data_IF_803432055461
#
_entry.id   IF_803432055461
#
_cell.length_a   1.000
_cell.length_b   1.000
_cell.length_c   1.000
_cell.angle_alpha   90.00
_cell.angle_beta   90.00
_cell.angle_gamma   90.00
#
_symmetry.space_group_name_H-M   'P 1'
#
loop_
_entity.id
_entity.type
_entity.pdbx_description
1 polymer ?
#
# COMPACT_ATOMS: atom_id res chain seq x y z
N UNK A 1 6.01 6.64 -2.20
CA UNK A 1 4.60 7.39 -2.22
C UNK A 1 3.24 6.60 -2.01
N UNK A 2 2.17 7.20 -1.71
CA UNK A 2 0.94 6.36 -1.94
C UNK A 2 0.53 6.39 -3.05
N UNK A 3 -0.12 5.05 -3.43
CA UNK A 3 -0.96 5.08 -5.11
C UNK A 3 0.08 4.90 -5.99
N UNK A 4 1.50 4.20 -6.32
CA UNK A 4 1.79 4.17 -6.60
C UNK A 4 2.53 2.77 -7.41
N UNK A 5 1.67 2.20 -6.76
CA UNK A 5 1.33 0.41 -7.51
C UNK A 5 2.11 -0.74 -6.52
N UNK A 6 2.69 -0.40 -5.57
CA UNK A 6 3.39 -1.60 -4.56
C UNK A 6 2.65 -2.34 -4.11
N UNK A 7 1.00 -2.23 -4.12
CA UNK A 7 0.32 -3.48 -3.27
C UNK A 7 0.18 -4.36 -4.69
N UNK A 8 -0.16 -3.75 -6.12
CA UNK A 8 -0.79 -4.21 -7.26
C UNK A 8 0.99 -5.07 -7.21
N UNK A 9 1.89 -4.50 -7.72
CA UNK A 9 3.53 -5.42 -8.02
C UNK A 9 3.22 -6.64 -6.75
N UNK A 10 3.03 -6.72 -5.90
CA UNK A 10 3.22 -7.79 -4.90
C UNK A 10 2.08 -8.99 -5.49
N UNK A 11 0.75 -8.37 -6.10
CA UNK A 11 -0.03 -9.28 -6.25
C UNK A 11 0.38 -9.53 -7.39
N UNK A 12 0.94 -9.08 -8.35
CA UNK A 12 1.28 -9.75 -9.89
C UNK A 12 2.26 -10.47 -9.49
N UNK A 13 3.18 -9.97 -8.35
CA UNK A 13 4.70 -11.10 -8.25
C UNK A 13 4.17 -12.50 -7.63
N UNK A 14 3.06 -12.51 -6.53
CA UNK A 14 2.41 -13.58 -6.19
C UNK A 14 1.72 -14.13 -7.49
N UNK A 15 0.53 -14.28 -8.25
CA UNK A 15 0.38 -14.62 -9.18
C UNK A 15 1.31 -14.99 -10.25
N UNK A 16 2.18 -14.64 -10.54
CA UNK A 16 3.69 -15.33 -11.34
C UNK A 16 4.68 -16.32 -10.77
N UNK A 17 4.44 -16.09 -9.11
CA UNK A 17 5.24 -16.77 -8.80
C UNK A 17 4.19 -18.58 -8.40
N UNK A 18 3.24 -18.35 -8.87
CA UNK A 18 2.00 -19.48 -8.39
C UNK A 18 1.70 -19.40 -7.24
N UNK A 19 2.19 -18.33 -6.33
CA UNK A 19 1.66 -18.52 -4.46
C UNK A 19 1.23 -17.79 -3.81
N UNK A 20 0.11 -18.50 -3.05
CA UNK A 20 -0.55 -18.02 -2.01
C UNK A 20 -0.76 -16.57 -1.97
N UNK A 21 -0.95 -15.12 -2.19
CA UNK A 21 -0.63 -14.15 -1.44
C UNK A 21 -1.84 -13.74 0.01
N UNK A 22 -1.56 -13.41 1.30
CA UNK A 22 -2.20 -13.16 2.40
C UNK A 22 -1.70 -12.34 2.74
N UNK A 23 -2.54 -10.78 2.88
CA UNK A 23 -2.59 -9.37 2.93
C UNK A 23 -2.80 -8.96 4.14
N UNK A 24 -2.27 -8.42 4.98
CA UNK A 24 -2.53 -8.12 5.95
C UNK A 24 -2.38 -6.53 6.39
N UNK A 25 -3.36 -5.89 6.95
CA UNK A 25 -3.36 -4.53 6.41
C UNK A 25 -3.15 -3.84 7.76
N UNK A 26 -2.20 -3.28 8.04
CA UNK A 26 -1.60 -3.11 9.74
C UNK A 26 -2.24 -1.69 9.68
N UNK A 27 -2.58 -1.56 11.58
CA UNK A 27 -2.97 -0.37 11.53
C UNK A 27 -2.76 -0.39 13.05
N UNK A 28 -3.10 0.76 14.14
CA UNK A 28 -2.50 0.84 15.39
C UNK A 28 -3.17 -0.48 16.51
N UNK A 29 -4.52 -0.41 16.13
CA UNK A 29 -5.14 -1.66 16.74
C UNK A 29 -4.62 -3.36 16.63
N UNK A 30 -3.54 -3.57 15.09
CA UNK A 30 -3.15 -4.60 14.96
C UNK A 30 -2.53 -4.82 16.02
N UNK A 31 -2.70 -6.08 16.89
CA UNK A 31 -1.86 -6.78 17.88
C UNK A 31 -0.94 -8.08 17.59
N UNK A 32 -0.21 -8.97 17.78
CA UNK A 32 0.52 -10.20 17.96
C UNK A 32 -0.52 -11.09 17.76
N UNK A 33 -1.29 -11.22 18.33
CA UNK A 33 -2.28 -12.16 18.14
C UNK A 33 -3.36 -12.40 17.32
N UNK A 34 -3.73 -11.52 16.53
CA UNK A 34 -4.30 -11.42 15.23
C UNK A 34 -3.26 -11.65 14.39
N UNK A 35 -1.82 -11.97 14.35
CA UNK A 35 -1.36 -12.43 12.99
C UNK A 35 -0.75 -13.62 13.40
N UNK A 36 -0.73 -13.95 14.74
CA UNK A 36 -0.16 -15.23 15.30
C UNK A 36 -1.26 -16.32 15.21
N UNK A 37 -2.41 -15.76 15.88
CA UNK A 37 -3.15 -16.55 16.35
C UNK A 37 -4.09 -16.27 17.78
N UNK A 38 -5.22 -17.21 18.16
CA UNK A 38 -5.69 -17.00 19.01
C UNK A 38 -6.18 -18.26 19.91
N UNK A 39 -6.96 -18.66 20.58
CA UNK A 39 -8.11 -19.11 21.17
C UNK A 39 -9.45 -18.45 21.09
N UNK A 40 -10.23 -19.57 20.53
CA UNK A 40 -11.69 -18.97 20.59
C UNK A 40 -12.14 -19.66 21.30
N UNK A 41 -13.60 -19.30 21.71
CA UNK A 41 -14.60 -19.99 22.35
C UNK A 41 -15.72 -20.14 21.41
N UNK A 42 -15.49 -21.91 21.10
CA UNK A 42 -16.63 -22.90 20.25
C UNK A 42 -17.74 -23.57 20.92
N UNK A 43 -18.98 -22.91 21.32
CA UNK A 43 -19.45 -23.43 22.63
C UNK A 43 -18.72 -23.63 24.03
N UNK A 44 -18.87 -24.96 24.63
CA UNK A 44 -18.21 -25.30 25.92
C UNK A 44 -16.47 -25.44 25.49
N UNK A 45 -16.12 -25.46 24.17
CA UNK A 45 -14.53 -25.78 24.25
C UNK A 45 -13.95 -24.33 23.50
N UNK A 46 -12.55 -24.57 23.99
CA UNK A 46 -11.56 -23.62 23.84
C UNK A 46 -11.09 -24.06 22.40
N UNK A 47 -10.81 -23.46 21.62
CA UNK A 47 -10.25 -23.95 20.19
C UNK A 47 -8.91 -22.91 19.90
N UNK A 48 -8.00 -23.29 18.70
CA UNK A 48 -7.25 -22.49 18.62
C UNK A 48 -7.29 -22.48 17.14
N UNK A 49 -6.78 -20.82 16.68
CA UNK A 49 -7.26 -20.18 15.33
C UNK A 49 -6.00 -19.45 14.91
N UNK A 50 -5.42 -20.49 13.53
CA UNK A 50 -4.19 -19.65 13.54
C UNK A 50 -4.28 -18.02 12.72
N UNK A 51 -3.27 -17.51 13.09
CA UNK A 51 -3.55 -16.39 12.51
C UNK A 51 -3.03 -16.08 10.63
N UNK A 52 -3.04 -14.69 10.37
CA UNK A 52 -2.79 -15.29 8.84
C UNK A 52 -1.49 -15.28 8.72
N UNK A 53 -0.88 -14.94 9.70
CA UNK A 53 1.27 -15.07 9.38
C UNK A 53 1.17 -16.41 9.43
N UNK A 54 0.77 -17.15 10.76
CA UNK A 54 0.72 -18.65 11.31
C UNK A 54 0.26 -19.19 10.04
N UNK A 55 -0.99 -18.92 9.64
CA UNK A 55 -1.61 -19.79 8.20
C UNK A 55 -0.46 -19.95 6.91
N UNK A 56 0.41 -18.11 6.82
CA UNK A 56 0.80 -17.95 5.91
C UNK A 56 2.49 -19.04 5.47
N UNK A 57 3.34 -19.19 7.16
CA UNK A 57 4.17 -19.60 7.22
C UNK A 57 4.25 -20.99 7.15
N UNK A 58 3.14 -21.81 7.67
CA UNK A 58 2.81 -23.10 7.51
C UNK A 58 2.77 -23.77 6.06
N UNK A 59 2.06 -22.92 5.56
CA UNK A 59 1.68 -23.30 3.96
C UNK A 59 2.77 -22.70 2.51
N UNK A 60 3.96 -22.19 3.38
CA UNK A 60 4.69 -21.58 1.95
C UNK A 60 3.61 -20.52 0.98
N UNK A 61 3.11 -19.77 1.81
CA UNK A 61 2.82 -18.65 1.31
C UNK A 61 3.17 -17.44 1.06
N UNK A 62 2.91 -16.13 0.22
CA UNK A 62 3.84 -14.91 0.44
C UNK A 62 2.97 -13.95 1.25
N UNK A 63 3.33 -13.69 2.67
CA UNK A 63 2.58 -12.92 3.60
C UNK A 63 2.80 -11.26 3.59
N UNK A 64 1.72 -10.55 3.13
CA UNK A 64 2.16 -9.03 2.72
C UNK A 64 1.54 -8.30 3.56
N UNK A 65 2.22 -7.60 4.53
CA UNK A 65 2.44 -6.68 5.79
C UNK A 65 2.16 -5.07 5.26
N UNK A 66 1.01 -4.60 4.73
CA UNK A 66 0.56 -3.65 3.95
C UNK A 66 0.30 -2.19 4.88
N UNK A 67 1.22 -1.15 5.37
CA UNK A 67 1.61 -0.43 5.94
C UNK A 67 2.11 -0.74 7.50
N UNK A 68 3.41 -1.17 7.62
CA UNK A 68 3.32 -2.10 8.71
C UNK A 68 3.55 -1.37 9.71
N UNK A 69 4.22 -0.25 9.34
CA UNK A 69 4.39 1.20 10.14
C UNK A 69 3.45 1.64 11.00
N UNK A 70 2.13 1.35 10.66
CA UNK A 70 1.53 1.62 11.57
C UNK A 70 0.62 0.72 12.38
N UNK A 71 1.65 -0.47 12.58
CA UNK A 71 1.22 -1.50 13.39
C UNK A 71 2.16 -1.15 14.70
N UNK A 72 1.51 -1.54 15.61
CA UNK A 72 2.18 -1.55 17.19
C UNK A 72 3.85 -2.10 16.84
N UNK A 73 4.27 -1.83 17.87
CA UNK A 73 5.99 -2.08 18.03
C UNK A 73 5.96 -3.24 18.36
N UNK A 74 5.63 -3.73 19.00
CA UNK A 74 5.32 -4.96 19.81
C UNK A 74 4.84 -6.12 18.64
N UNK A 75 4.35 -5.93 17.85
CA UNK A 75 3.12 -6.45 16.85
C UNK A 75 4.41 -6.77 15.75
N UNK A 76 5.11 -5.63 15.53
CA UNK A 76 6.32 -5.83 14.36
C UNK A 76 7.12 -6.71 14.58
N UNK A 77 7.60 -6.74 15.97
CA UNK A 77 9.04 -7.44 16.37
C UNK A 77 8.87 -9.16 16.20
N UNK A 78 7.57 -9.91 15.68
CA UNK A 78 6.90 -10.79 15.84
C UNK A 78 7.33 -11.68 14.32
N UNK A 79 8.14 -10.69 13.75
CA UNK A 79 8.25 -11.14 11.97
C UNK A 79 10.32 -11.45 12.06
N UNK A 80 10.72 -10.64 13.06
CA UNK A 80 12.42 -10.88 13.36
C UNK A 80 12.47 -12.57 12.93
N UNK A 81 12.20 -13.19 13.64
CA UNK A 81 12.80 -14.43 14.01
C UNK A 81 12.15 -15.43 12.72
N UNK A 82 11.58 -14.69 11.48
CA UNK A 82 10.95 -14.95 10.24
C UNK A 82 11.89 -14.60 9.38
N UNK A 83 12.85 -14.15 9.73
CA UNK A 83 13.07 -12.71 8.78
C UNK A 83 15.00 -13.23 8.98
N UNK A 84 15.22 -13.90 9.66
CA UNK A 84 16.91 -14.23 9.62
C UNK A 84 16.59 -15.57 9.41
N UNK A 85 18.21 -16.41 9.85
CA UNK A 85 18.58 -17.50 9.12
C UNK A 85 17.71 -18.65 9.71
N UNK A 86 17.01 -18.67 10.71
CA UNK A 86 15.80 -19.13 11.66
C UNK A 86 14.84 -19.98 10.84
N UNK A 87 13.94 -18.78 10.30
CA UNK A 87 13.30 -19.03 9.30
C UNK A 87 12.01 -19.59 10.35
N UNK A 88 11.80 -19.03 11.75
CA UNK A 88 10.30 -19.70 12.89
C UNK A 88 9.56 -18.78 13.07
N UNK A 89 8.56 -19.14 13.28
CA UNK A 89 7.61 -18.23 14.12
C UNK A 89 7.12 -19.10 15.65
N UNK A 90 7.66 -18.28 16.56
CA UNK A 90 7.19 -18.50 18.08
C UNK A 90 5.71 -18.18 18.22
N UNK A 91 4.84 -19.47 18.52
CA UNK A 91 3.34 -19.46 19.18
C UNK A 91 3.60 -19.78 20.57
N UNK A 92 3.72 -18.77 21.30
CA UNK A 92 3.97 -18.75 22.75
C UNK A 92 2.79 -19.17 23.48
N UNK A 93 1.58 -19.20 22.97
CA UNK A 93 0.15 -19.24 23.59
C UNK A 93 -0.02 -21.01 24.02
N UNK A 94 0.62 -21.50 22.59
CA UNK A 94 0.62 -22.71 22.40
C UNK A 94 2.03 -23.71 22.76
N UNK A 95 2.75 -22.97 23.12
CA UNK A 95 4.60 -23.38 23.21
C UNK A 95 5.01 -24.12 22.25
N UNK A 96 4.52 -23.51 21.40
CA UNK A 96 5.40 -24.08 19.63
C UNK A 96 5.69 -23.23 18.70
N UNK A 97 7.15 -23.75 18.15
CA UNK A 97 7.73 -22.92 17.29
C UNK A 97 7.35 -23.66 16.49
N UNK A 98 7.26 -22.83 14.93
CA UNK A 98 6.86 -23.49 14.07
C UNK A 98 7.97 -23.03 12.58
N UNK A 99 8.18 -23.72 12.10
CA UNK A 99 9.17 -23.90 11.01
C UNK A 99 8.44 -23.32 9.58
N UNK A 100 8.83 -21.89 9.48
CA UNK A 100 8.58 -21.71 7.91
C UNK A 100 8.99 -22.80 6.79
N UNK A 101 7.94 -22.99 5.76
CA UNK A 101 8.00 -23.92 4.65
C UNK A 101 9.17 -22.96 3.82
N UNK A 102 9.79 -23.70 2.86
CA UNK A 102 10.93 -23.38 2.62
C UNK A 102 10.42 -22.36 1.50
N UNK A 103 8.85 -22.10 0.73
CA UNK A 103 8.56 -21.18 -0.08
C UNK A 103 7.81 -19.94 0.39
N UNK A 104 7.82 -19.87 1.83
CA UNK A 104 7.32 -18.75 2.77
C UNK A 104 8.02 -17.76 2.17
N UNK A 105 7.28 -16.41 1.81
CA UNK A 105 7.81 -15.37 1.72
C UNK A 105 7.20 -14.27 2.43
N UNK A 106 8.55 -12.90 3.34
CA UNK A 106 7.81 -12.06 3.77
C UNK A 106 7.55 -10.68 3.13
N UNK A 107 6.40 -10.07 2.91
CA UNK A 107 6.91 -8.88 2.20
C UNK A 107 6.06 -7.59 3.00
N UNK A 108 6.77 -6.83 3.02
CA UNK A 108 6.53 -5.57 3.99
C UNK A 108 6.37 -4.03 3.01
N UNK A 109 5.47 -3.28 3.36
CA UNK A 109 5.15 -1.99 2.70
C UNK A 109 4.92 -0.54 3.86
N UNK A 110 5.98 0.18 3.12
CA UNK A 110 5.39 2.09 4.06
C UNK A 110 5.54 2.59 3.07
N UNK A 111 4.97 3.71 3.64
CA UNK A 111 5.38 5.18 2.85
C UNK A 111 6.68 6.16 3.91
N UNK A 112 7.94 5.87 3.18
CA UNK A 112 8.71 6.85 4.14
C UNK A 112 8.14 8.04 3.90
N UNK A 113 8.66 9.14 5.38
CA UNK A 113 8.33 10.50 5.17
C UNK A 113 6.82 10.77 5.52
N UNK A 114 6.12 9.77 5.54
CA UNK A 114 4.38 10.23 5.51
C UNK A 114 4.20 10.23 6.88
N UNK A 115 4.88 9.52 7.58
CA UNK A 115 4.60 10.00 9.49
C UNK A 115 5.62 10.75 10.29
N UNK A 116 5.10 10.94 11.68
CA UNK A 116 5.91 11.87 12.46
C UNK A 116 7.38 10.55 12.62
N UNK A 117 8.26 11.81 12.79
CA UNK A 117 9.37 10.85 13.01
C UNK A 117 9.71 9.58 13.76
N UNK A 118 8.64 9.37 14.72
CA UNK A 118 8.24 8.58 15.81
C UNK A 118 7.78 7.14 15.47
N UNK A 119 7.22 6.88 14.22
CA UNK A 119 6.54 5.80 13.58
C UNK A 119 7.41 5.21 12.77
N UNK A 120 9.10 5.78 12.18
CA UNK A 120 9.76 5.47 11.79
C UNK A 120 10.18 3.56 12.15
N UNK A 121 9.91 2.78 11.06
CA UNK A 121 10.82 1.47 10.84
C UNK A 121 11.93 1.60 11.48
N UNK A 122 12.11 0.91 12.71
CA UNK A 122 13.67 0.82 13.26
C UNK A 122 14.51 0.06 12.32
N UNK A 123 15.61 0.67 12.78
CA UNK A 123 16.99 0.52 11.64
C UNK A 123 16.70 -1.11 12.00
N UNK A 124 16.94 -1.88 12.74
CA UNK A 124 17.08 -3.38 12.65
C UNK A 124 16.31 -4.06 12.26
N UNK A 125 14.98 -3.55 11.85
CA UNK A 125 13.89 -4.25 11.52
C UNK A 125 13.91 -3.98 10.03
N UNK A 126 14.71 -2.79 9.05
CA UNK A 126 15.24 -2.07 7.78
C UNK A 126 15.86 -2.88 7.31
N UNK A 127 17.08 -3.51 8.34
CA UNK A 127 18.68 -4.18 8.11
C UNK A 127 18.27 -6.04 7.45
N UNK A 128 16.67 -6.56 7.90
CA UNK A 128 16.32 -7.92 7.68
C UNK A 128 15.64 -8.00 6.60
N UNK A 129 15.49 -6.68 5.24
CA UNK A 129 14.81 -6.80 4.30
C UNK A 129 15.88 -6.29 3.14
N UNK A 130 15.62 -6.77 1.88
CA UNK A 130 15.58 -6.28 0.63
C UNK A 130 14.87 -5.23 0.10
N UNK A 131 15.34 -3.85 -0.15
CA UNK A 131 14.03 -3.04 -0.19
C UNK A 131 14.17 -2.44 -2.08
N UNK A 132 12.88 -2.50 -2.47
CA UNK A 132 12.26 -2.13 -3.80
C UNK A 132 11.75 -0.58 -3.41
N UNK A 133 12.58 0.48 -3.90
CA UNK A 133 11.85 1.92 -3.87
C UNK A 133 10.92 2.14 -5.02
N UNK A 134 9.54 2.67 -4.89
CA UNK A 134 8.51 2.63 -5.71
C UNK A 134 8.51 4.05 -5.92
N UNK A 135 8.37 5.02 -6.83
CA UNK A 135 7.81 6.00 -7.16
C UNK A 135 6.89 6.43 -8.26
N UNK A 136 6.24 7.30 -8.29
CA UNK A 136 5.40 7.70 -9.81
C UNK A 136 5.96 7.37 -10.80
N UNK A 137 5.26 6.45 -11.71
CA UNK A 137 6.05 5.93 -13.39
C UNK A 137 6.41 7.35 -14.19
N UNK A 138 7.08 6.63 -15.16
CA UNK A 138 7.69 7.84 -16.13
C UNK A 138 6.15 8.22 -17.03
N UNK A 139 6.12 9.22 -17.36
CA UNK A 139 4.71 9.38 -18.28
C UNK A 139 4.15 9.16 -18.92
N UNK A 140 5.14 8.64 -19.99
CA UNK A 140 4.57 7.42 -20.94
C UNK A 140 4.30 5.87 -20.04
N UNK A 141 4.62 5.53 -19.61
CA UNK A 141 4.55 4.71 -18.39
C UNK A 141 3.07 4.91 -17.77
N UNK A 142 3.29 5.92 -16.66
CA UNK A 142 1.64 6.61 -15.50
C UNK A 142 1.00 6.68 -16.89
N UNK A 143 0.94 7.14 -18.44
CA UNK A 143 -0.30 7.42 -19.51
C UNK A 143 -0.82 6.10 -19.52
N UNK A 144 0.29 4.85 -19.86
CA UNK A 144 -0.48 3.63 -20.57
C UNK A 144 -1.51 2.99 -19.47
N UNK A 145 -0.89 3.02 -18.10
CA UNK A 145 -1.54 2.50 -16.80
C UNK A 145 -3.09 3.64 -16.87
N UNK A 146 -2.78 4.85 -16.65
CA UNK A 146 -4.35 5.25 -16.43
C UNK A 146 -4.92 5.22 -17.86
N UNK A 147 -4.91 4.66 -18.66
CA UNK A 147 -5.58 4.68 -20.27
C UNK A 147 -6.50 3.39 -20.13
N UNK A 148 -5.62 2.41 -19.43
CA UNK A 148 -5.66 0.63 -19.46
C UNK A 148 -6.36 0.79 -18.29
N UNK A 149 -6.39 1.51 -16.81
CA UNK A 149 -7.37 1.13 -15.99
C UNK A 149 -8.25 1.85 -15.79
N UNK A 150 -8.50 3.15 -16.51
CA UNK A 150 -9.84 3.88 -16.70
C UNK A 150 -10.31 3.94 -17.61
N UNK A 151 -10.09 3.30 -18.66
CA UNK A 151 -10.64 3.01 -20.26
C UNK A 151 -10.65 4.18 -20.75
N UNK A 152 -9.98 5.65 -20.63
CA UNK A 152 -10.07 5.89 -21.22
C UNK A 152 -9.62 6.78 -22.77
N UNK A 153 -9.67 7.66 -23.62
CA UNK A 153 -8.62 7.98 -24.61
C UNK A 153 -7.31 8.24 -24.36
N UNK A 154 -6.16 7.86 -25.32
CA UNK A 154 -5.09 8.47 -24.77
C UNK A 154 -4.83 9.63 -24.81
N UNK A 155 -5.46 10.75 -25.43
CA UNK A 155 -5.15 12.31 -24.73
C UNK A 155 -5.69 12.50 -23.52
N UNK A 156 -6.79 11.81 -23.07
CA UNK A 156 -7.35 12.33 -21.60
C UNK A 156 -6.05 11.74 -20.82
N UNK A 157 -6.02 10.07 -20.93
CA UNK A 157 -4.64 9.69 -20.19
C UNK A 157 -3.49 10.82 -19.95
N UNK A 158 -2.71 11.25 -21.20
CA UNK A 158 -1.86 12.16 -21.51
C UNK A 158 -1.58 13.55 -20.13
N UNK A 159 -3.16 13.89 -20.65
CA UNK A 159 -3.38 15.36 -20.10
C UNK A 159 -3.47 15.28 -18.25
N UNK A 160 -4.31 14.05 -17.94
CA UNK A 160 -4.23 13.79 -16.34
C UNK A 160 -2.53 13.24 -16.06
N UNK A 161 -2.14 12.96 -16.90
CA UNK A 161 -0.83 12.60 -16.44
C UNK A 161 -0.13 14.01 -16.32
N UNK A 162 -0.05 14.84 -17.03
CA UNK A 162 0.63 16.75 -17.14
C UNK A 162 -0.12 16.73 -16.07
N UNK A 163 -1.14 16.89 -15.96
CA UNK A 163 -1.88 17.31 -14.77
C UNK A 163 -1.23 16.66 -13.33
N UNK A 164 -1.42 16.08 -13.19
CA UNK A 164 -0.50 14.94 -12.06
C UNK A 164 0.99 15.71 -12.08
N UNK A 165 1.85 15.66 -12.94
CA UNK A 165 3.03 15.95 -13.20
C UNK A 165 3.05 17.51 -12.41
N UNK A 166 2.24 18.67 -12.95
CA UNK A 166 2.23 19.92 -12.57
C UNK A 166 1.50 19.87 -11.18
N UNK A 167 0.86 19.37 -10.73
CA UNK A 167 0.63 19.08 -9.21
C UNK A 167 1.63 18.59 -8.02
N UNK A 168 1.98 17.53 -8.51
CA UNK A 168 3.16 17.17 -8.08
C UNK A 168 4.46 18.30 -7.43
N UNK A 169 4.59 19.10 -8.75
CA UNK A 169 5.49 20.06 -8.34
C UNK A 169 4.88 21.27 -6.95
N UNK A 170 4.15 21.27 -7.40
CA UNK A 170 3.70 22.20 -5.71
C UNK A 170 3.97 22.08 -4.70
N UNK A 171 4.38 20.57 -4.47
CA UNK A 171 4.43 19.87 -3.31
C UNK A 171 5.48 21.13 -2.37
N UNK A 172 6.79 21.55 -3.15
CA UNK A 172 8.06 22.49 -3.17
C UNK A 172 6.80 24.00 -2.19
N UNK A 173 5.75 23.92 -2.66
CA UNK A 173 5.01 25.26 -2.70
C UNK A 173 3.93 25.12 -1.27
N UNK A 174 3.42 24.00 -0.31
CA UNK A 174 2.84 24.15 0.42
C UNK A 174 1.71 22.47 0.45
N UNK A 175 1.78 22.25 -0.33
CA UNK A 175 1.27 20.99 -0.97
C UNK A 175 2.27 20.04 -0.02
N UNK A 176 1.35 18.99 1.17
CA UNK A 176 2.11 17.82 1.91
C UNK A 176 2.12 16.77 1.07
N UNK A 177 1.33 15.82 0.10
CA UNK A 177 1.82 15.52 -0.99
C UNK A 177 1.39 15.74 -2.49
N UNK A 178 1.81 15.10 -3.19
CA UNK A 178 1.33 15.43 -4.46
C UNK A 178 0.60 13.82 -4.91
N UNK A 179 -0.05 14.72 -5.93
CA UNK A 179 -1.43 13.51 -6.54
C UNK A 179 -0.85 11.96 -7.13
N UNK A 180 -1.50 11.37 -6.56
CA UNK A 180 -0.85 9.58 -6.62
C UNK A 180 -1.73 9.52 -8.08
N UNK A 181 -1.31 8.39 -8.72
CA UNK A 181 -1.56 7.60 -9.85
C UNK A 181 -2.75 7.25 -9.67
N UNK A 182 -3.66 6.73 -8.69
CA UNK A 182 -5.12 6.57 -8.57
C UNK A 182 -5.76 7.35 -8.12
N UNK A 183 -5.30 8.64 -7.88
CA UNK A 183 -6.49 9.75 -7.77
C UNK A 183 -6.60 10.35 -9.46
N UNK A 184 -5.20 10.02 -10.58
CA UNK A 184 -5.65 10.18 -11.82
C UNK A 184 -6.50 8.97 -12.43
N UNK A 185 -6.35 8.17 -12.21
CA UNK A 185 -7.18 6.62 -12.52
C UNK A 185 -8.84 6.90 -12.55
N UNK A 186 -9.02 7.66 -10.75
CA UNK A 186 -10.27 8.10 -10.60
C UNK A 186 -10.67 9.31 -11.47
N UNK A 187 -10.27 10.19 -11.93
CA UNK A 187 -10.44 11.58 -12.22
C UNK A 187 -11.12 10.76 -13.92
N UNK A 188 -9.96 9.67 -14.48
CA UNK A 188 -9.87 9.10 -15.58
C UNK A 188 -11.33 8.65 -15.63
N UNK A 189 -11.35 7.68 -14.68
CA UNK A 189 -12.73 6.93 -14.48
C UNK A 189 -14.47 7.87 -14.77
N UNK A 190 -14.24 8.76 -13.73
CA UNK A 190 -15.58 9.98 -14.17
C UNK A 190 -14.99 10.53 -15.08
N UNK A 191 -14.51 11.03 -16.04
CA UNK A 191 -14.45 11.23 -17.54
C UNK A 191 -14.87 10.25 -18.55
N UNK A 192 -14.59 8.90 -18.22
CA UNK A 192 -15.38 7.86 -19.21
C UNK A 192 -16.80 7.77 -18.83
N UNK A 193 -17.46 8.14 -17.64
CA UNK A 193 -18.47 7.84 -17.18
C UNK A 193 -19.32 8.78 -17.62
N UNK A 194 -18.59 10.11 -18.39
CA UNK A 194 -19.35 11.59 -18.99
C UNK A 194 -19.16 12.89 -18.11
N UNK A 195 -18.43 12.39 -16.91
CA UNK A 195 -18.14 14.18 -16.58
C UNK A 195 -17.37 14.90 -16.52
N UNK A 196 -17.70 15.92 -17.02
CA UNK A 196 -17.14 16.94 -16.86
C UNK A 196 -15.45 17.39 -16.81
N UNK A 197 -14.03 16.73 -17.29
CA UNK A 197 -12.99 16.78 -17.01
C UNK A 197 -12.44 18.23 -15.63
N UNK A 198 -13.45 19.04 -15.77
CA UNK A 198 -12.82 20.09 -14.61
C UNK A 198 -13.54 19.50 -13.61
N UNK A 199 -14.80 18.88 -13.37
CA UNK A 199 -15.66 17.97 -12.25
C UNK A 199 -14.83 17.24 -11.70
N UNK A 200 -14.35 16.32 -12.70
CA UNK A 200 -13.79 14.99 -12.33
C UNK A 200 -12.72 15.54 -12.12
N UNK A 201 -12.05 16.38 -12.18
CA UNK A 201 -10.57 16.76 -11.05
C UNK A 201 -10.84 17.31 -9.98
N UNK A 202 -11.60 18.14 -10.05
CA UNK A 202 -12.44 18.56 -8.69
C UNK A 202 -12.38 17.77 -7.79
N UNK A 203 -12.87 17.05 -7.71
CA UNK A 203 -13.87 15.82 -6.46
C UNK A 203 -12.28 14.55 -6.95
N UNK A 204 -11.88 14.78 -7.64
CA UNK A 204 -10.94 13.17 -7.46
C UNK A 204 -9.64 13.47 -7.23
N UNK A 205 -9.35 14.83 -7.57
CA UNK A 205 -7.72 15.86 -7.46
C UNK A 205 -7.40 16.67 -6.47
N UNK A 206 -8.49 17.88 -7.06
CA UNK A 206 -8.22 18.90 -5.74
C UNK A 206 -8.52 18.86 -4.56
N UNK A 207 -9.71 18.54 -4.05
CA UNK A 207 -10.33 17.83 -2.97
C UNK A 207 -9.81 17.43 -1.93
N UNK A 208 -9.26 16.07 -2.58
CA UNK A 208 -8.83 14.75 -1.31
C UNK A 208 -7.56 15.13 -1.29
N UNK A 209 -6.19 16.10 -1.96
CA UNK A 209 -4.68 16.55 -1.62
C UNK A 209 -4.97 17.42 -0.64
N UNK A 210 -5.85 18.70 -0.63
CA UNK A 210 -5.86 19.62 0.27
C UNK A 210 -7.26 20.08 0.75
N UNK A 211 -7.07 20.94 1.85
CA UNK A 211 -8.12 21.47 2.65
C UNK A 211 -7.94 23.29 1.62
N UNK A 212 -6.80 23.59 1.77
CA UNK A 212 -6.65 24.81 1.39
C UNK A 212 -6.93 25.64 -0.05
N UNK A 213 -7.92 25.93 -0.04
CA UNK A 213 -9.02 26.81 -1.01
C UNK A 213 -8.26 27.93 -1.61
N UNK A 214 -7.00 28.16 -1.59
CA UNK A 214 -6.27 28.53 -2.36
C UNK A 214 -5.14 27.88 -3.55
N UNK A 215 -4.77 26.92 -2.86
CA UNK A 215 -4.55 25.38 -3.74
C UNK A 215 -5.00 24.63 -4.42
N UNK A 216 -6.77 24.66 -3.89
CA UNK A 216 -7.72 23.93 -4.68
C UNK A 216 -7.43 24.97 -5.90
N UNK A 217 -8.17 26.30 -6.25
CA UNK A 217 -7.81 26.86 -7.23
C UNK A 217 -6.95 27.22 -8.20
N UNK A 218 -5.72 26.80 -7.23
CA UNK A 218 -4.60 26.62 -7.91
C UNK A 218 -4.54 25.58 -8.87
N UNK A 219 -4.99 24.17 -8.63
CA UNK A 219 -5.20 22.76 -9.27
C UNK A 219 -6.11 23.13 -9.90
N UNK A 220 -7.27 23.87 -10.15
CA UNK A 220 -8.07 23.95 -10.65
C UNK A 220 -8.39 24.97 -11.99
N UNK A 221 -7.02 26.09 -11.76
CA UNK A 221 -6.74 26.57 -12.89
C UNK A 221 -5.66 25.59 -13.72
N UNK A 222 -4.91 24.73 -12.92
CA UNK A 222 -3.90 23.57 -14.21
C UNK A 222 -4.94 22.78 -14.60
N UNK A 223 -6.45 22.53 -14.04
CA UNK A 223 -7.24 21.62 -15.25
C UNK A 223 -7.89 22.12 -16.25
N UNK A 224 -8.12 23.44 -15.97
CA UNK A 224 -8.51 24.50 -17.35
C UNK A 224 -7.24 24.48 -18.31
N UNK A 225 -6.21 24.67 -18.07
CA UNK A 225 -5.21 25.51 -18.82
C UNK A 225 -5.05 23.62 -19.56
N UNK A 226 -5.21 22.51 -19.41
CA UNK A 226 -4.95 21.61 -19.84
C UNK A 226 -6.18 21.07 -20.73
N UNK A 227 -7.53 20.90 -19.83
CA UNK A 227 -8.82 20.66 -20.53
C UNK A 227 -9.14 21.37 -20.92
#
# INVERSE_FOLDING_TARGET
>A
PTGCGKTRFVQYMAYTLGRPLITVACHEDLTASDLVGRYLLKGQETVWMDGPLTVGVKHGAIVYLDEVVEARKDTTVIIHPLSDDRRVLPIEKKGQIVEAADEFMLVISYNPGYQSVLKDLKQSTKQRFMAIEFDYPAPDIESRVIQREAEVEPMIAANLVKLGQKVRNLRNHGLEEGVSTRLLIYAGTLIKQGVPAARACDVAVARPITDDADMQRAILELVKAIF
#
